data_IF_634984968816
#
_entry.id   IF_634984968816
#
_cell.length_a   1.000
_cell.length_b   1.000
_cell.length_c   1.000
_cell.angle_alpha   90.00
_cell.angle_beta   90.00
_cell.angle_gamma   90.00
#
_symmetry.space_group_name_H-M   'P 1'
#
loop_
_entity.id
_entity.type
_entity.pdbx_description
1 polymer ?
#
# COMPACT_ATOMS: atom_id res chain seq x y z
N UNK A 1 -18.71 -16.37 16.32
CA UNK A 1 -19.09 -15.86 17.58
C UNK A 1 -18.07 -15.48 18.66
N UNK A 2 -17.30 -16.61 18.80
CA UNK A 2 -16.25 -16.33 20.13
C UNK A 2 -15.13 -15.29 20.10
N UNK A 3 -14.67 -14.44 18.74
CA UNK A 3 -13.77 -13.68 18.41
C UNK A 3 -14.46 -12.14 18.98
N UNK A 4 -15.74 -12.44 18.45
CA UNK A 4 -16.59 -11.13 18.54
C UNK A 4 -16.88 -10.69 20.29
N UNK A 5 -17.48 -11.67 20.83
CA UNK A 5 -17.54 -11.70 22.46
C UNK A 5 -16.29 -11.65 23.37
N UNK A 6 -14.78 -12.12 22.72
CA UNK A 6 -13.25 -11.46 23.13
C UNK A 6 -13.66 -10.36 23.06
N UNK A 7 -13.56 -9.14 21.85
CA UNK A 7 -13.05 -7.53 21.62
C UNK A 7 -14.58 -7.25 22.15
N UNK A 8 -15.79 -7.78 22.32
CA UNK A 8 -17.29 -6.91 23.18
C UNK A 8 -16.55 -6.82 25.00
N UNK A 9 -15.98 -7.93 25.20
CA UNK A 9 -15.31 -8.09 26.29
C UNK A 9 -14.47 -7.00 26.79
N UNK A 10 -13.10 -7.09 25.68
CA UNK A 10 -12.08 -5.93 25.81
C UNK A 10 -12.62 -4.84 25.61
N UNK A 11 -13.42 -4.02 24.86
CA UNK A 11 -14.29 -2.55 25.18
C UNK A 11 -14.41 -2.45 26.33
N UNK A 12 -14.54 -1.27 27.00
CA UNK A 12 -15.23 -1.29 28.11
C UNK A 12 -16.71 -0.53 27.81
N UNK A 13 -17.94 -0.78 28.70
CA UNK A 13 -19.12 -1.02 28.47
C UNK A 13 -19.23 0.41 28.39
N UNK A 14 -18.38 1.64 29.22
CA UNK A 14 -18.64 3.04 28.78
C UNK A 14 -18.06 3.79 27.39
N UNK A 15 -17.44 2.80 26.44
CA UNK A 15 -17.17 3.55 25.82
C UNK A 15 -18.59 3.87 24.82
N UNK A 16 -18.29 5.48 24.46
CA UNK A 16 -19.37 6.02 23.57
C UNK A 16 -19.63 5.70 22.45
N UNK A 17 -18.59 4.42 21.63
CA UNK A 17 -18.63 4.18 20.18
C UNK A 17 -18.53 2.84 20.04
N UNK A 18 -18.62 2.44 21.65
CA UNK A 18 -19.36 0.86 21.47
C UNK A 18 -19.86 0.07 20.35
N UNK A 19 -20.65 0.68 19.91
CA UNK A 19 -21.89 0.22 19.12
C UNK A 19 -21.10 0.17 17.35
N UNK A 20 -20.34 1.19 17.23
CA UNK A 20 -19.71 1.60 15.99
C UNK A 20 -18.85 0.62 15.50
N UNK A 21 -17.66 0.19 16.83
CA UNK A 21 -16.55 -0.40 16.97
C UNK A 21 -16.65 -2.06 16.38
N UNK A 22 -18.00 -2.42 17.33
CA UNK A 22 -18.43 -3.68 16.89
C UNK A 22 -19.05 -3.96 15.64
N UNK A 23 -19.62 -2.85 15.02
CA UNK A 23 -20.19 -3.28 13.61
C UNK A 23 -18.81 -2.98 12.36
N UNK A 24 -17.49 -2.04 12.86
CA UNK A 24 -16.98 -2.17 12.34
C UNK A 24 -15.84 -3.03 12.43
N UNK A 25 -15.98 -3.96 13.27
CA UNK A 25 -14.93 -5.23 13.52
C UNK A 25 -16.06 -6.37 12.61
N UNK A 26 -17.08 -6.74 12.77
CA UNK A 26 -18.12 -7.46 12.43
C UNK A 26 -17.86 -7.38 10.28
N UNK A 27 -17.98 -6.02 10.11
CA UNK A 27 -17.34 -5.88 8.34
C UNK A 27 -15.98 -6.34 8.23
N UNK A 28 -14.72 -6.12 9.18
CA UNK A 28 -13.54 -6.14 8.81
C UNK A 28 -13.22 -7.94 8.91
N UNK A 29 -13.90 -8.30 9.81
CA UNK A 29 -13.60 -9.74 9.99
C UNK A 29 -14.84 -11.13 8.82
N UNK A 30 -15.75 -9.96 8.07
CA UNK A 30 -16.54 -10.63 7.20
C UNK A 30 -15.43 -12.17 6.25
N UNK A 31 -16.33 -12.90 6.00
CA UNK A 31 -15.50 -13.26 4.66
C UNK A 31 -15.23 -12.90 3.73
N UNK A 32 -14.72 -12.78 3.18
CA UNK A 32 -13.95 -11.72 1.94
C UNK A 32 -14.27 -12.76 0.79
N UNK A 33 -14.41 -14.08 1.16
CA UNK A 33 -14.64 -15.05 0.13
C UNK A 33 -16.11 -15.78 0.32
N UNK A 34 -16.62 -15.33 0.94
CA UNK A 34 -18.38 -15.06 0.88
C UNK A 34 -19.17 -14.91 -0.12
N UNK A 35 -19.59 -16.77 -0.92
CA UNK A 35 -19.86 -16.41 -2.69
C UNK A 35 -19.40 -16.97 -3.27
N UNK A 36 -18.12 -17.11 -3.04
CA UNK A 36 -16.76 -18.53 -3.28
C UNK A 36 -16.40 -19.64 -3.42
N UNK A 37 -17.49 -19.87 -2.11
CA UNK A 37 -17.15 -21.28 -2.05
C UNK A 37 -17.91 -22.60 -2.90
N UNK A 38 -18.25 -22.13 -3.77
CA UNK A 38 -18.72 -23.02 -4.90
C UNK A 38 -17.53 -23.07 -5.78
N UNK A 39 -16.41 -21.92 -6.04
CA UNK A 39 -15.58 -22.15 -6.78
C UNK A 39 -15.08 -22.87 -6.68
N UNK A 40 -14.19 -24.03 -7.66
CA UNK A 40 -13.37 -24.96 -7.49
C UNK A 40 -11.89 -24.20 -8.47
N UNK A 41 -10.80 -24.26 -8.08
CA UNK A 41 -9.68 -23.17 -8.72
C UNK A 41 -8.51 -23.76 -8.65
N UNK A 42 -7.34 -24.16 -9.20
CA UNK A 42 -5.93 -24.81 -9.27
C UNK A 42 -4.86 -23.45 -8.76
N UNK A 43 -4.00 -23.53 -8.32
CA UNK A 43 -3.13 -22.45 -8.24
C UNK A 43 -2.12 -22.43 -10.16
N UNK A 44 -2.47 -23.49 -10.83
CA UNK A 44 -2.35 -23.18 -12.17
C UNK A 44 -3.26 -22.97 -12.92
N UNK A 45 -4.41 -22.76 -12.90
CA UNK A 45 -5.32 -21.74 -13.57
C UNK A 45 -5.11 -20.28 -13.10
N UNK A 46 -5.45 -20.24 -11.68
CA UNK A 46 -4.83 -18.49 -11.23
C UNK A 46 -3.90 -17.82 -11.80
N UNK A 47 -2.62 -18.83 -11.99
CA UNK A 47 -1.56 -18.55 -12.33
C UNK A 47 -1.71 -18.55 -14.40
N UNK A 48 -2.41 -19.16 -14.90
CA UNK A 48 -2.70 -19.31 -16.30
C UNK A 48 -3.60 -18.01 -16.18
N UNK A 49 -4.40 -17.52 -15.64
CA UNK A 49 -5.34 -16.22 -15.71
C UNK A 49 -5.01 -14.98 -15.24
N UNK A 50 -4.12 -14.72 -14.36
CA UNK A 50 -2.70 -13.56 -14.46
C UNK A 50 -1.44 -13.96 -15.71
N UNK A 51 -1.20 -14.70 -15.90
CA UNK A 51 -0.65 -14.84 -17.22
C UNK A 51 -1.26 -14.25 -18.59
N UNK A 52 -2.47 -14.58 -18.90
CA UNK A 52 -3.66 -14.29 -19.80
C UNK A 52 -3.57 -12.62 -19.72
N UNK A 53 -3.81 -12.29 -18.72
CA UNK A 53 -3.95 -11.04 -18.12
C UNK A 53 -2.77 -9.62 -18.42
N UNK A 54 -1.78 -10.58 -17.86
CA UNK A 54 -0.19 -9.72 -17.97
C UNK A 54 -0.29 -9.73 -19.98
N UNK A 55 -0.59 -11.03 -20.54
CA UNK A 55 -0.05 -10.55 -22.02
C UNK A 55 -1.27 -10.32 -22.84
N UNK A 56 -2.26 -9.84 -21.98
CA UNK A 56 -3.72 -9.35 -22.87
C UNK A 56 -2.98 -7.59 -22.25
N UNK A 57 -1.82 -7.42 -21.27
CA UNK A 57 -1.75 -5.74 -21.02
C UNK A 57 -2.59 -4.90 -20.01
N UNK A 58 -3.29 -6.00 -19.32
CA UNK A 58 -4.19 -4.95 -17.99
C UNK A 58 -3.11 -4.66 -17.24
N UNK A 59 -2.90 -3.25 -16.83
CA UNK A 59 -2.40 -2.67 -16.07
C UNK A 59 -2.25 -3.25 -14.87
N UNK A 60 -2.93 -3.65 -14.19
CA UNK A 60 -3.43 -4.33 -12.70
C UNK A 60 -2.85 -5.67 -12.72
N UNK A 61 -3.12 -6.37 -13.30
CA UNK A 61 -2.22 -7.66 -13.50
C UNK A 61 -0.79 -7.80 -13.98
N UNK A 62 -0.19 -6.29 -14.65
CA UNK A 62 0.83 -6.28 -15.06
C UNK A 62 2.14 -5.71 -13.52
N UNK A 63 1.44 -4.41 -12.75
CA UNK A 63 1.91 -3.68 -11.24
C UNK A 63 1.81 -4.62 -10.54
N UNK A 64 0.76 -6.12 -10.79
CA UNK A 64 0.60 -7.19 -9.60
C UNK A 64 1.73 -7.97 -9.92
N UNK A 65 2.04 -8.43 -11.19
CA UNK A 65 2.99 -9.20 -10.97
C UNK A 65 4.53 -8.62 -10.72
N UNK A 66 4.77 -7.63 -10.92
CA UNK A 66 6.05 -6.57 -10.55
C UNK A 66 6.19 -6.85 -8.92
N UNK A 67 4.56 -6.79 -7.54
CA UNK A 67 4.54 -6.58 -6.44
C UNK A 67 5.01 -8.21 -6.18
N UNK A 68 3.84 -8.84 -6.93
CA UNK A 68 4.96 -10.95 -6.57
C UNK A 68 6.05 -10.84 -6.47
N UNK A 69 6.83 -10.63 -7.47
CA UNK A 69 8.50 -10.59 -7.78
C UNK A 69 9.03 -10.14 -6.80
N UNK A 70 8.76 -8.64 -6.53
CA UNK A 70 9.23 -7.88 -5.42
C UNK A 70 9.24 -8.55 -3.91
N UNK A 71 8.00 -8.82 -3.40
CA UNK A 71 8.23 -9.53 -1.99
C UNK A 71 8.35 -11.49 -2.11
N UNK A 72 9.16 -12.12 -3.20
CA UNK A 72 9.09 -13.09 -3.63
C UNK A 72 10.77 -12.56 -3.81
N UNK A 73 11.51 -12.05 -4.30
CA UNK A 73 12.73 -11.62 -4.01
C UNK A 73 13.16 -11.41 -1.86
N UNK A 74 12.41 -10.24 -1.50
CA UNK A 74 12.22 -10.46 -0.23
C UNK A 74 12.38 -11.74 0.39
N UNK A 75 11.44 -12.51 0.45
CA UNK A 75 11.32 -14.40 1.43
C UNK A 75 12.24 -14.67 0.99
N UNK A 76 13.27 -14.39 -0.31
CA UNK A 76 14.61 -15.37 -0.39
C UNK A 76 15.30 -14.26 0.17
N UNK A 77 15.41 -13.10 -0.25
CA UNK A 77 16.47 -12.45 0.92
C UNK A 77 16.92 -12.28 2.51
N UNK A 78 15.92 -12.94 2.79
CA UNK A 78 16.18 -12.85 4.56
C UNK A 78 17.51 -13.94 5.00
N UNK A 79 18.58 -13.72 3.86
CA UNK A 79 19.99 -14.17 3.92
C UNK A 79 21.04 -13.18 4.86
N UNK A 80 21.86 -13.31 5.83
CA UNK A 80 22.40 -12.14 6.17
C UNK A 80 23.29 -11.55 5.22
N UNK A 81 23.42 -10.24 4.91
CA UNK A 81 24.13 -9.14 4.30
C UNK A 81 23.29 -9.07 3.26
N UNK A 82 22.02 -9.28 2.60
CA UNK A 82 21.52 -8.71 1.08
C UNK A 82 20.00 -8.40 1.61
N UNK A 83 19.72 -7.77 3.04
CA UNK A 83 18.39 -7.52 3.02
C UNK A 83 17.98 -6.32 1.91
N UNK A 84 16.87 -6.35 1.52
CA UNK A 84 15.79 -6.00 0.47
C UNK A 84 15.53 -6.31 -0.93
N UNK A 85 14.39 -6.70 -1.40
CA UNK A 85 14.13 -6.59 -3.09
C UNK A 85 14.99 -5.40 -4.27
N UNK A 86 15.11 -5.74 -4.88
CA UNK A 86 15.33 -4.39 -6.21
C UNK A 86 14.43 -4.27 -7.11
N UNK A 87 14.49 -3.10 -8.21
CA UNK A 87 13.53 -3.64 -9.38
C UNK A 87 14.50 -3.04 -10.70
N UNK A 88 14.20 -3.53 -11.74
CA UNK A 88 14.43 -3.57 -12.62
C UNK A 88 14.17 -2.28 -13.40
N UNK A 89 14.92 -1.80 -14.29
CA UNK A 89 14.06 -0.42 -15.24
C UNK A 89 12.87 -1.10 -16.02
N UNK A 90 12.28 -2.26 -16.59
CA UNK A 90 11.14 -2.38 -16.91
C UNK A 90 10.09 -2.92 -15.94
N UNK A 91 10.53 -3.43 -14.50
CA UNK A 91 9.60 -3.11 -13.44
C UNK A 91 9.43 -1.69 -13.00
N UNK A 92 10.28 -1.07 -13.33
CA UNK A 92 10.17 0.90 -13.28
C UNK A 92 9.05 1.73 -14.34
N UNK A 93 9.02 1.26 -15.43
CA UNK A 93 8.53 1.36 -16.67
C UNK A 93 7.31 0.63 -16.66
N UNK A 94 7.00 -0.55 -16.01
CA UNK A 94 5.61 -0.97 -15.27
C UNK A 94 5.01 -0.32 -14.34
N UNK A 95 5.67 0.36 -13.57
CA UNK A 95 4.81 1.11 -12.28
C UNK A 95 4.84 2.45 -13.03
N UNK A 96 5.33 2.46 -13.85
CA UNK A 96 5.11 4.08 -14.87
C UNK A 96 3.88 4.12 -15.34
N UNK A 97 3.72 2.64 -15.84
CA UNK A 97 2.55 2.70 -17.07
C UNK A 97 0.93 2.27 -16.37
N UNK A 98 1.41 1.51 -15.54
CA UNK A 98 0.17 1.54 -14.66
C UNK A 98 -0.42 2.71 -13.75
N UNK A 99 0.54 3.89 -13.20
CA UNK A 99 -0.24 5.15 -12.95
C UNK A 99 -0.69 5.70 -14.51
N UNK A 100 0.09 5.85 -15.72
CA UNK A 100 -0.93 6.42 -17.07
C UNK A 100 -1.70 5.33 -17.40
N UNK A 101 -2.33 4.62 -17.03
CA UNK A 101 -3.08 3.78 -17.23
C UNK A 101 -4.19 3.91 -16.90
N UNK A 102 -4.33 5.20 -15.47
CA UNK A 102 -5.92 5.80 -14.62
C UNK A 102 -6.50 4.64 -14.31
N UNK A 103 -6.14 3.55 -14.01
CA UNK A 103 -6.79 2.33 -13.68
C UNK A 103 -6.78 2.41 -11.92
N UNK A 104 -7.50 2.47 -11.46
CA UNK A 104 -7.50 3.14 -10.13
C UNK A 104 -6.70 1.84 -9.24
N UNK A 105 -7.10 0.48 -8.92
CA UNK A 105 -6.06 -0.61 -8.83
C UNK A 105 -4.91 -0.77 -9.03
N UNK A 106 -4.52 -0.83 -10.44
CA UNK A 106 -3.30 -0.48 -10.57
C UNK A 106 -2.11 0.80 -9.86
N UNK A 107 -2.65 1.82 -9.79
CA UNK A 107 -2.62 2.93 -9.52
C UNK A 107 -2.02 2.77 -8.17
N UNK A 108 -2.84 2.18 -6.95
CA UNK A 108 -2.99 1.60 -5.95
C UNK A 108 -1.76 0.62 -5.65
N UNK A 109 -1.67 -0.76 -6.58
CA UNK A 109 -0.63 -0.84 -6.51
C UNK A 109 0.87 -0.83 -6.86
N UNK A 110 0.71 0.29 -8.09
CA UNK A 110 1.87 1.10 -8.20
C UNK A 110 2.94 1.82 -7.02
N UNK A 111 1.98 2.55 -6.45
CA UNK A 111 2.40 3.41 -5.37
C UNK A 111 2.54 2.60 -4.18
N UNK A 112 2.15 1.60 -4.00
CA UNK A 112 2.47 0.30 -2.79
C UNK A 112 4.40 -0.19 -2.68
N UNK A 113 3.92 -0.64 -4.17
CA UNK A 113 5.36 -1.16 -4.76
C UNK A 113 6.35 0.22 -4.78
N UNK A 114 5.78 1.75 -5.17
CA UNK A 114 7.04 2.44 -5.20
C UNK A 114 7.59 2.70 -3.87
N UNK A 115 6.67 2.78 -2.73
CA UNK A 115 7.01 3.18 -1.38
C UNK A 115 7.91 2.06 -0.66
N UNK A 116 7.99 1.28 -0.97
CA UNK A 116 8.95 0.29 -0.34
C UNK A 116 10.72 0.62 -0.50
N UNK A 117 11.43 0.33 0.68
CA UNK A 117 12.46 0.49 0.62
C UNK A 117 13.35 -0.27 0.01
N UNK A 118 14.19 -0.06 -1.59
CA UNK A 118 15.22 -0.98 -2.02
C UNK A 118 16.69 -1.22 -1.56
N UNK A 119 17.06 -1.98 -2.17
CA UNK A 119 18.56 -2.31 -1.82
C UNK A 119 19.01 -1.88 -2.65
N UNK A 120 18.83 -1.47 -4.15
CA UNK A 120 19.62 -0.92 -5.12
C UNK A 120 18.52 0.41 -5.78
N UNK A 121 18.02 1.00 -5.29
CA UNK A 121 17.63 2.32 -5.58
C UNK A 121 16.65 2.94 -4.31
N UNK A 122 16.89 4.14 -4.59
CA UNK A 122 15.63 5.52 -4.03
C UNK A 122 14.83 5.99 -4.72
N UNK A 123 13.27 5.87 -4.00
CA UNK A 123 12.67 7.12 -4.77
C UNK A 123 12.98 8.38 -3.89
N UNK A 124 12.93 9.26 -5.22
CA UNK A 124 13.44 10.56 -4.31
C UNK A 124 12.40 11.84 -5.57
N UNK A 125 11.93 12.75 -4.44
CA UNK A 125 10.84 13.69 -4.87
C UNK A 125 11.41 15.34 -4.75
N UNK A 126 10.87 15.73 -6.27
CA UNK A 126 10.69 17.20 -6.09
C UNK A 126 12.24 17.79 -6.68
N UNK A 127 12.86 19.04 -6.67
CA UNK A 127 13.70 19.62 -7.02
C UNK A 127 14.95 19.17 -6.30
N UNK A 128 14.92 19.12 -5.36
CA UNK A 128 15.99 18.89 -3.92
C UNK A 128 16.39 17.59 -4.08
N UNK A 129 15.40 16.26 -4.87
CA UNK A 129 15.40 15.21 -4.70
C UNK A 129 15.69 14.33 -3.33
N UNK A 130 14.63 15.07 -2.47
CA UNK A 130 14.43 14.45 -1.09
C UNK A 130 14.05 12.98 -1.19
N UNK A 131 14.66 11.72 -0.42
CA UNK A 131 13.70 10.64 -0.63
C UNK A 131 12.46 10.84 0.13
N UNK A 132 11.95 9.84 -0.45
CA UNK A 132 10.26 9.71 -0.28
C UNK A 132 10.15 9.24 0.98
N UNK A 133 9.02 10.18 1.95
CA UNK A 133 8.47 9.83 3.02
C UNK A 133 7.78 8.37 2.64
N UNK A 134 7.92 7.16 2.60
CA UNK A 134 7.07 5.81 2.43
C UNK A 134 6.14 5.81 2.66
N UNK A 135 5.51 6.20 3.70
CA UNK A 135 4.37 5.89 4.20
C UNK A 135 3.28 6.81 3.54
N UNK A 136 4.00 8.20 3.50
CA UNK A 136 3.13 9.59 2.99
C UNK A 136 3.06 9.18 1.57
N UNK A 137 3.73 8.61 0.80
CA UNK A 137 3.70 8.60 -0.73
C UNK A 137 2.83 6.88 -0.85
N UNK A 138 2.95 5.97 -0.27
CA UNK A 138 1.74 5.45 -0.31
C UNK A 138 0.57 5.99 -0.12
N UNK A 139 0.38 6.65 0.88
CA UNK A 139 -1.33 7.36 1.27
C UNK A 139 -0.96 8.36 0.39
N UNK A 140 -0.63 9.30 -0.42
CA UNK A 140 -0.41 9.79 -1.38
C UNK A 140 -1.03 9.27 -2.87
N UNK A 141 -0.09 7.89 -3.50
CA UNK A 141 -1.02 7.09 -4.40
C UNK A 141 -2.05 6.70 -4.12
N UNK A 142 -2.64 6.11 -3.25
CA UNK A 142 -3.87 5.64 -2.82
C UNK A 142 -4.90 6.67 -2.72
N UNK A 143 -4.52 7.77 -2.23
CA UNK A 143 -5.50 8.92 -2.60
C UNK A 143 -5.94 9.44 -3.78
N UNK A 144 -4.72 9.16 -4.79
CA UNK A 144 -5.15 9.62 -6.23
C UNK A 144 -5.78 7.99 -6.60
N UNK A 145 -5.83 7.08 -6.35
CA UNK A 145 -6.29 5.80 -6.70
C UNK A 145 -7.46 5.89 -6.54
N UNK A 146 -8.10 6.80 -5.00
CA UNK A 146 -9.53 7.09 -4.71
C UNK A 146 -10.16 8.02 -5.72
N UNK A 147 -9.39 9.00 -6.34
CA UNK A 147 -9.80 9.43 -7.56
C UNK A 147 -10.03 9.19 -8.71
N UNK A 148 -9.90 7.90 -8.96
CA UNK A 148 -9.86 7.32 -10.08
C UNK A 148 -10.81 6.32 -10.24
N UNK A 149 -11.55 6.19 -8.56
CA UNK A 149 -12.34 4.81 -8.40
C UNK A 149 -12.08 3.66 -7.37
N UNK A 150 -10.99 3.84 -6.48
CA UNK A 150 -10.55 3.01 -5.78
C UNK A 150 -11.49 3.13 -4.56
N UNK A 151 -11.87 1.82 -3.85
CA UNK A 151 -12.73 1.78 -3.05
C UNK A 151 -12.46 2.36 -1.54
N UNK A 152 -12.36 3.80 -1.76
CA UNK A 152 -11.95 4.55 -0.13
C UNK A 152 -13.16 5.07 0.74
N UNK A 153 -14.06 4.76 0.45
CA UNK A 153 -15.25 4.87 1.03
C UNK A 153 -15.19 4.39 2.71
N UNK A 154 -16.78 4.54 3.12
CA UNK A 154 -16.58 3.83 4.79
C UNK A 154 -16.52 2.45 4.87
N UNK A 155 -16.75 1.58 3.91
CA UNK A 155 -16.19 0.16 4.05
C UNK A 155 -14.59 -0.06 3.26
N UNK A 156 -14.28 1.07 3.40
CA UNK A 156 -12.60 0.80 3.07
C UNK A 156 -11.55 0.23 4.34
N UNK A 157 -11.37 -1.16 4.17
CA UNK A 157 -10.98 -1.75 5.30
C UNK A 157 -9.99 -1.47 6.29
N UNK A 158 -9.24 -0.60 5.34
CA UNK A 158 -7.66 0.19 7.07
C UNK A 158 -8.63 1.42 7.71
N UNK A 159 -10.20 2.08 6.98
CA UNK A 159 -11.15 2.39 7.75
C UNK A 159 -12.38 1.82 8.92
N UNK A 160 -12.33 0.96 8.15
CA UNK A 160 -12.78 0.04 9.46
C UNK A 160 -12.13 -0.67 10.10
N UNK A 161 -11.07 -1.41 10.22
CA UNK A 161 -9.69 -1.30 10.80
C UNK A 161 -9.81 -0.25 12.32
N UNK A 162 -9.42 0.79 11.75
CA UNK A 162 -9.03 2.06 12.32
C UNK A 162 -10.49 1.98 13.46
N UNK A 163 -11.78 2.24 12.90
CA UNK A 163 -12.88 2.19 13.83
C UNK A 163 -13.00 0.75 14.78
N UNK A 164 -12.55 -0.04 14.14
CA UNK A 164 -12.92 -1.74 14.86
C UNK A 164 -11.89 -1.32 16.34
N UNK A 165 -10.39 -0.97 15.56
CA UNK A 165 -9.47 -1.41 16.96
C UNK A 165 -8.62 -0.37 17.43
N UNK A 166 -8.82 0.84 17.22
CA UNK A 166 -7.98 1.91 17.27
C UNK A 166 -9.08 3.12 17.89
N UNK A 167 -10.47 2.70 17.67
CA UNK A 167 -11.43 3.60 18.17
C UNK A 167 -11.50 4.81 17.37
N UNK A 168 -10.81 5.03 16.36
CA UNK A 168 -11.04 6.19 15.10
C UNK A 168 -12.21 5.88 14.56
N UNK A 169 -13.51 6.03 14.52
CA UNK A 169 -15.08 6.13 14.23
C UNK A 169 -15.06 7.24 13.59
N UNK A 170 -16.27 7.23 13.36
CA UNK A 170 -17.36 8.85 12.74
C UNK A 170 -16.11 9.49 11.21
N UNK A 171 -15.33 8.60 10.80
CA UNK A 171 -15.01 8.79 9.36
C UNK A 171 -15.18 8.20 8.14
N UNK A 172 -16.19 8.90 7.41
CA UNK A 172 -16.62 8.42 6.01
C UNK A 172 -15.52 7.52 4.86
N UNK A 173 -14.33 8.37 5.17
CA UNK A 173 -13.54 7.92 4.08
C UNK A 173 -12.32 7.63 4.26
N UNK A 174 -11.32 6.82 3.38
CA UNK A 174 -9.81 7.33 3.73
C UNK A 174 -9.12 8.49 3.92
N UNK A 175 -9.90 9.46 2.67
CA UNK A 175 -9.06 10.50 3.10
C UNK A 175 -9.73 11.34 4.22
N UNK A 176 -10.65 11.69 4.80
CA UNK A 176 -11.09 11.50 6.27
C UNK A 176 -10.54 11.13 7.34
N UNK A 177 -9.94 10.09 7.16
CA UNK A 177 -9.29 8.39 8.12
C UNK A 177 -7.97 9.53 7.94
N UNK A 178 -7.06 9.76 6.95
CA UNK A 178 -6.23 10.30 7.03
C UNK A 178 -6.11 11.73 7.30
N UNK A 179 -6.84 12.75 7.30
CA UNK A 179 -7.12 13.95 7.34
C UNK A 179 -6.83 13.92 9.02
N UNK A 180 -8.05 13.32 9.55
CA UNK A 180 -8.43 13.76 11.24
C UNK A 180 -7.21 12.44 11.90
N UNK A 181 -6.79 11.78 11.33
CA UNK A 181 -6.16 10.15 12.67
C UNK A 181 -4.78 9.94 11.78
N UNK A 182 -4.71 10.12 10.62
CA UNK A 182 -3.29 9.28 9.63
C UNK A 182 -2.33 10.18 9.84
N UNK A 183 -2.45 11.34 9.61
CA UNK A 183 -1.27 12.60 9.09
C UNK A 183 -0.76 13.37 10.28
N UNK A 184 0.57 13.77 10.64
CA UNK A 184 0.72 14.99 11.07
C UNK A 184 0.34 15.96 10.20
N UNK A 185 0.82 17.03 10.72
CA UNK A 185 0.89 18.43 10.03
C UNK A 185 1.66 18.82 9.13
N UNK A 186 3.33 18.17 9.25
CA UNK A 186 3.87 17.91 8.07
C UNK A 186 3.62 16.58 7.03
N UNK A 187 2.77 15.56 7.41
CA UNK A 187 2.63 14.42 6.70
C UNK A 187 2.07 14.94 5.28
N UNK A 188 0.69 15.63 6.18
CA UNK A 188 -0.82 16.54 5.60
C UNK A 188 0.10 17.21 4.47
N UNK A 189 0.93 17.85 4.79
CA UNK A 189 1.70 19.16 3.35
C UNK A 189 2.73 17.79 2.48
N UNK A 190 3.33 17.25 3.39
CA UNK A 190 3.84 15.84 2.17
C UNK A 190 3.10 15.25 0.92
N UNK A 191 1.54 14.91 2.21
CA UNK A 191 0.60 14.02 1.21
C UNK A 191 0.64 14.72 0.14
N UNK A 192 -0.17 16.18 0.20
CA UNK A 192 -0.73 16.99 -0.84
C UNK A 192 0.50 17.18 -1.67
N UNK A 193 1.52 17.21 -1.81
CA UNK A 193 2.77 17.32 -2.74
C UNK A 193 3.05 16.36 -3.24
N UNK A 194 2.85 14.63 -2.58
CA UNK A 194 3.13 13.65 -3.09
C UNK A 194 1.79 13.42 -4.21
N UNK A 195 0.77 13.59 -4.35
CA UNK A 195 -0.43 13.35 -4.48
C UNK A 195 -0.65 14.41 -6.07
N UNK A 196 -0.14 15.21 -5.57
CA UNK A 196 0.04 16.77 -7.03
C UNK A 196 0.75 16.29 -8.42
N UNK A 197 2.00 15.70 -7.47
CA UNK A 197 3.20 15.58 -8.32
C UNK A 197 2.67 13.93 -9.52
N UNK A 198 2.03 13.23 -8.96
CA UNK A 198 2.01 11.65 -9.37
C UNK A 198 0.44 12.04 -9.77
N UNK A 199 -0.63 12.89 -9.51
CA UNK A 199 -1.45 13.23 -10.18
C UNK A 199 -0.83 13.87 -11.70
N UNK A 200 -0.17 14.73 -11.79
CA UNK A 200 1.17 15.55 -12.93
C UNK A 200 1.44 14.09 -13.85
N UNK A 201 1.94 13.71 -12.92
CA UNK A 201 2.74 12.59 -13.45
C UNK A 201 1.68 11.27 -14.48
N UNK A 202 0.36 11.24 -13.91
CA UNK A 202 -0.86 10.71 -14.92
C UNK A 202 -1.17 11.39 -15.88
N UNK A 203 -1.50 12.21 -15.95
CA UNK A 203 -1.88 13.59 -16.49
C UNK A 203 -1.23 14.15 -17.92
N UNK A 204 0.19 14.47 -17.65
CA UNK A 204 0.96 14.93 -18.23
C UNK A 204 1.64 13.78 -18.80
N UNK A 205 2.32 12.65 -18.93
CA UNK A 205 3.55 11.73 -18.56
C UNK A 205 4.82 12.12 -18.23
N UNK A 206 4.51 13.51 -17.48
CA UNK A 206 5.84 14.22 -16.80
C UNK A 206 5.96 13.05 -15.64
N UNK A 207 6.98 12.31 -15.43
CA UNK A 207 7.43 11.90 -14.01
C UNK A 207 8.82 12.81 -13.79
N UNK A 208 9.47 13.75 -14.18
CA UNK A 208 10.21 14.90 -13.37
C UNK A 208 10.55 14.76 -11.92
N UNK A 209 9.14 15.05 -11.27
CA UNK A 209 9.09 15.58 -10.13
C UNK A 209 9.04 14.14 -8.88
N UNK A 210 9.65 12.89 -9.84
CA UNK A 210 9.87 11.53 -8.84
C UNK A 210 10.95 10.88 -9.78
N UNK A 211 12.27 10.94 -9.02
CA UNK A 211 13.69 10.57 -9.61
C UNK A 211 13.74 8.79 -8.77
N UNK A 212 14.06 8.20 -9.88
CA UNK A 212 14.73 6.95 -9.48
C UNK A 212 16.27 6.94 -9.18
N UNK A 213 16.71 7.06 -8.02
CA UNK A 213 18.04 7.06 -7.99
C UNK A 213 18.81 5.57 -7.33
N UNK A 214 19.71 5.40 -8.57
CA UNK A 214 20.09 4.26 -8.14
C UNK A 214 21.79 4.10 -7.14
N UNK A 215 22.32 5.38 -7.02
CA UNK A 215 23.81 5.74 -6.82
C UNK A 215 23.85 5.82 -4.92
N UNK A 216 22.61 6.11 -4.55
CA UNK A 216 22.37 6.19 -2.64
C UNK A 216 21.82 4.59 -2.36
N UNK A 217 22.27 4.20 -1.60
CA UNK A 217 21.94 3.13 -0.85
C UNK A 217 20.72 3.97 0.29
N UNK A 218 19.23 3.44 -0.11
CA UNK A 218 18.46 3.86 0.89
C UNK A 218 19.12 4.04 2.69
N UNK A 219 18.20 5.13 3.32
CA UNK A 219 19.14 5.25 4.08
C UNK A 219 18.61 4.59 5.30
N UNK A 220 17.29 3.86 5.15
CA UNK A 220 16.37 2.86 5.83
C UNK A 220 16.75 1.53 5.85
N UNK A 221 17.89 0.95 4.79
CA UNK A 221 18.42 -0.30 4.90
C UNK A 221 19.42 -0.19 6.24
N UNK A 222 19.36 -0.25 7.66
CA UNK A 222 19.41 -0.21 8.85
C UNK A 222 20.52 -1.89 8.47
N UNK A 223 21.93 -1.22 8.88
CA UNK A 223 23.17 -2.60 9.34
C UNK A 223 22.90 -1.97 10.86
N UNK A 224 22.15 -3.28 11.02
CA UNK A 224 22.14 -4.05 12.27
C UNK A 224 23.53 -3.99 12.91
N UNK A 225 24.62 -3.20 13.22
CA UNK A 225 25.73 -3.42 13.73
C UNK A 225 25.36 -4.39 15.07
N UNK A 226 25.62 -5.85 14.95
CA UNK A 226 25.47 -6.90 15.54
C UNK A 226 26.29 -5.96 17.29
N UNK A 227 25.72 -6.15 18.06
CA UNK A 227 25.82 -5.60 19.51
C UNK A 227 26.29 -7.13 20.13
N UNK A 228 26.85 -8.00 20.44
CA UNK A 228 26.89 -9.33 20.81
C UNK A 228 26.22 -9.10 22.31
N UNK A 229 25.27 -9.51 22.39
CA UNK A 229 24.62 -10.16 23.66
C UNK A 229 25.48 -11.17 24.36
N UNK A 230 26.21 -10.80 25.07
CA UNK A 230 27.03 -12.17 26.12
C UNK A 230 25.80 -12.81 27.47
N UNK A 231 26.43 -14.32 27.27
CA UNK A 231 25.21 -14.79 28.17
C UNK A 231 25.89 -14.39 29.25
#
# INVERSE_FOLDING_TARGET
>A
EERRQQIAAALPEGNPRREQRLAAFEKVTADQCAGLAGLTTTEAELAQLLRNAVAGGDPKARAWQVEQEMWQERRNANTPGRAGATLSEAQLGTLREAFASRDAEAIAIAGRVMANSFRDLTVRFGPDQEPIENRVFMNAAMLLACEYGYPCGDNNSRVLAACAYQGHCGVASLPDYLFYYGASPYDAQLLDRYRTALRQAVDSGDWSAIVIDRGTRSPNSGAYSGVPFHR
#
